data_IF_070686016722
#
_entry.id   IF_070686016722
#
_cell.length_a   1.000
_cell.length_b   1.000
_cell.length_c   1.000
_cell.angle_alpha   90.00
_cell.angle_beta   90.00
_cell.angle_gamma   90.00
#
_symmetry.space_group_name_H-M   'P 1'
#
loop_
_entity.id
_entity.type
_entity.pdbx_description
1 polymer ?
#
# COMPACT_ATOMS: atom_id res chain seq x y z
N UNK A 1 5.77 -24.33 22.50
CA UNK A 1 5.81 -22.67 22.55
C UNK A 1 4.31 -22.38 22.43
N UNK A 2 3.80 -21.57 22.99
CA UNK A 2 2.33 -20.97 22.94
C UNK A 2 2.46 -20.06 21.30
N UNK A 3 1.83 -20.54 20.23
CA UNK A 3 1.57 -20.02 19.10
C UNK A 3 1.10 -18.65 19.19
N UNK A 4 0.54 -17.91 20.65
CA UNK A 4 -0.14 -17.10 19.71
C UNK A 4 -0.01 -15.65 20.47
N UNK A 5 1.21 -15.39 21.22
CA UNK A 5 2.34 -14.35 21.68
C UNK A 5 2.78 -13.58 20.51
N UNK A 6 2.12 -12.22 20.21
CA UNK A 6 2.81 -11.10 19.25
C UNK A 6 4.12 -10.89 20.45
N UNK A 7 5.10 -11.04 19.96
CA UNK A 7 6.12 -10.00 20.94
C UNK A 7 6.11 -8.56 20.74
N UNK A 8 6.96 -8.01 21.59
CA UNK A 8 6.40 -6.42 21.89
C UNK A 8 7.63 -5.81 20.72
N UNK A 9 6.95 -5.58 19.58
CA UNK A 9 7.67 -4.86 18.93
C UNK A 9 8.34 -3.54 19.08
N UNK A 10 9.25 -2.57 19.24
CA UNK A 10 9.28 -1.26 19.18
C UNK A 10 10.04 -1.27 17.81
N UNK A 11 8.84 -0.30 17.12
CA UNK A 11 9.30 0.76 15.67
C UNK A 11 10.17 1.30 15.82
N UNK A 12 10.94 1.13 14.94
CA UNK A 12 12.29 1.88 14.84
C UNK A 12 12.03 3.29 14.69
N UNK A 13 12.65 4.14 15.57
CA UNK A 13 12.42 5.69 15.27
C UNK A 13 13.84 6.09 15.23
N UNK A 14 14.45 7.25 14.20
CA UNK A 14 14.10 7.31 12.90
C UNK A 14 13.29 6.21 12.04
N UNK A 15 12.18 6.22 11.13
CA UNK A 15 11.58 5.08 10.29
C UNK A 15 13.03 4.84 9.48
N UNK A 16 13.28 3.67 9.41
CA UNK A 16 13.79 2.96 8.81
C UNK A 16 14.23 2.97 7.17
N UNK A 17 12.97 2.91 6.77
CA UNK A 17 11.96 2.78 5.67
C UNK A 17 12.44 4.09 4.49
N UNK A 18 13.62 3.83 3.33
CA UNK A 18 13.72 4.91 2.69
C UNK A 18 12.25 4.97 1.54
N UNK A 19 11.90 5.46 0.73
CA UNK A 19 10.64 6.67 -0.05
C UNK A 19 11.05 5.68 -1.53
N UNK A 20 12.04 5.34 -1.68
CA UNK A 20 12.28 4.19 -3.09
C UNK A 20 11.81 2.55 -2.53
N UNK A 21 12.27 1.93 -1.11
CA UNK A 21 12.04 0.86 -0.55
C UNK A 21 10.12 0.94 -0.73
N UNK A 22 9.76 2.25 -0.20
CA UNK A 22 8.16 1.91 -0.28
C UNK A 22 7.71 2.32 -1.27
N UNK A 23 8.29 2.33 -1.96
CA UNK A 23 7.69 2.09 -3.59
C UNK A 23 7.98 1.18 -4.92
N UNK A 24 9.44 0.77 -4.44
CA UNK A 24 9.66 -0.51 -5.05
C UNK A 24 8.45 -1.53 -4.88
N UNK A 25 8.05 -1.37 -3.79
CA UNK A 25 7.13 -2.74 -3.12
C UNK A 25 5.31 -2.56 -3.97
N UNK A 26 5.53 -1.31 -4.91
CA UNK A 26 4.40 -1.13 -5.68
C UNK A 26 4.33 -1.59 -6.98
N UNK A 27 3.64 -2.38 -7.78
CA UNK A 27 3.21 -2.96 -9.19
C UNK A 27 2.70 -1.16 -10.27
N UNK A 28 3.39 -1.27 -11.31
CA UNK A 28 3.47 -0.29 -12.18
C UNK A 28 2.02 0.47 -12.00
N UNK A 29 1.05 -0.42 -11.74
CA UNK A 29 -0.21 0.14 -11.90
C UNK A 29 -0.83 0.96 -10.64
N UNK A 30 -0.27 0.63 -9.43
CA UNK A 30 0.07 1.52 -8.32
C UNK A 30 0.85 2.47 -8.13
N UNK A 31 1.87 2.80 -9.15
CA UNK A 31 2.48 3.66 -8.94
C UNK A 31 1.60 4.75 -9.79
N UNK A 32 0.75 4.57 -10.07
CA UNK A 32 -0.64 5.58 -10.53
C UNK A 32 -1.01 6.14 -9.28
N UNK A 33 -1.65 4.97 -8.89
CA UNK A 33 -2.16 5.49 -7.18
C UNK A 33 -1.77 6.29 -6.19
N UNK A 34 -2.80 7.06 -5.17
CA UNK A 34 -2.34 7.34 -4.22
C UNK A 34 -0.68 7.08 -3.54
N UNK A 35 0.02 7.55 -2.87
CA UNK A 35 1.07 7.45 -1.66
C UNK A 35 0.56 6.16 -0.51
N UNK A 36 1.15 5.41 0.23
CA UNK A 36 0.67 5.31 1.39
C UNK A 36 0.37 6.09 2.30
N UNK A 37 -0.51 6.09 3.06
CA UNK A 37 -0.56 7.00 4.17
C UNK A 37 0.46 6.85 5.42
N UNK A 38 0.69 7.67 6.51
CA UNK A 38 1.88 7.21 7.50
C UNK A 38 1.34 5.88 8.14
N UNK A 39 0.26 5.49 8.69
CA UNK A 39 -0.52 4.41 9.07
C UNK A 39 0.43 3.31 8.20
N UNK A 40 0.10 3.13 7.12
CA UNK A 40 0.53 2.13 6.22
C UNK A 40 1.80 2.12 5.82
N UNK A 41 2.72 2.90 6.19
CA UNK A 41 4.00 2.78 6.10
C UNK A 41 4.67 2.70 7.50
N UNK A 42 3.85 3.14 8.77
CA UNK A 42 4.24 2.37 10.30
C UNK A 42 4.19 0.90 9.91
N UNK A 43 2.82 0.52 9.32
CA UNK A 43 2.76 -1.17 9.26
C UNK A 43 3.93 -2.03 8.55
N UNK A 44 4.73 -1.36 7.34
CA UNK A 44 5.65 -2.32 7.12
C UNK A 44 6.66 -1.74 7.70
N UNK A 45 7.12 -0.94 8.47
CA UNK A 45 8.15 -0.91 9.45
C UNK A 45 8.07 -1.72 10.41
N UNK A 46 6.76 -1.74 11.09
CA UNK A 46 6.21 -2.86 11.92
C UNK A 46 6.46 -4.25 11.53
N UNK A 47 5.88 -4.79 10.43
CA UNK A 47 6.18 -6.24 9.75
C UNK A 47 7.55 -6.46 9.22
N UNK A 48 8.14 -5.41 9.10
CA UNK A 48 9.60 -4.94 8.72
C UNK A 48 10.83 -6.01 10.01
N UNK A 49 10.22 -5.01 11.35
CA UNK A 49 10.94 -5.84 12.83
C UNK A 49 10.49 -6.94 13.26
N UNK A 50 9.37 -7.34 12.59
CA UNK A 50 8.18 -8.46 13.13
C UNK A 50 9.05 -9.71 12.92
N UNK A 51 9.42 -9.68 11.35
CA UNK A 51 10.06 -10.93 10.52
C UNK A 51 11.54 -10.84 11.04
N UNK A 52 12.12 -10.24 11.29
CA UNK A 52 13.53 -10.08 12.24
C UNK A 52 13.48 -11.27 13.54
N UNK A 53 12.34 -11.30 14.27
CA UNK A 53 12.25 -11.76 15.66
C UNK A 53 11.95 -13.31 15.20
N UNK A 54 10.43 -13.43 14.24
CA UNK A 54 10.00 -14.33 14.22
C UNK A 54 10.39 -15.36 12.47
N UNK A 55 11.02 -14.75 11.51
CA UNK A 55 11.53 -15.53 10.58
C UNK A 55 10.14 -15.76 9.66
N UNK A 56 8.98 -15.85 10.04
CA UNK A 56 7.74 -16.78 9.43
C UNK A 56 6.80 -15.43 8.80
N UNK A 57 6.28 -15.56 7.95
CA UNK A 57 4.86 -14.82 7.36
C UNK A 57 3.51 -14.96 8.79
N UNK A 58 3.61 -13.75 9.41
CA UNK A 58 2.36 -14.20 9.88
C UNK A 58 1.59 -13.07 9.69
N UNK A 59 0.05 -14.01 9.61
CA UNK A 59 -1.09 -13.48 9.18
C UNK A 59 -1.39 -12.40 9.39
N UNK A 60 -2.10 -11.32 8.73
CA UNK A 60 -2.33 -10.09 8.63
C UNK A 60 -3.26 -10.03 9.87
N UNK A 61 -4.58 -10.60 9.59
CA UNK A 61 -5.77 -10.51 10.67
C UNK A 61 -5.18 -10.52 12.21
N UNK A 62 -4.51 -11.32 11.90
CA UNK A 62 -3.50 -11.80 13.79
C UNK A 62 -2.72 -10.67 13.84
N UNK A 63 -1.94 -10.05 13.11
CA UNK A 63 -0.77 -8.86 13.53
C UNK A 63 -1.66 -7.46 13.29
N UNK A 64 -2.71 -6.96 12.56
CA UNK A 64 -3.37 -5.53 12.60
C UNK A 64 -3.78 -4.71 14.07
N UNK A 65 -4.48 -5.69 14.74
CA UNK A 65 -5.15 -5.03 16.17
C UNK A 65 -3.60 -5.03 17.08
N UNK A 66 -2.64 -5.54 16.66
CA UNK A 66 -1.46 -5.12 17.51
C UNK A 66 -0.64 -3.96 16.92
N UNK A 67 -0.50 -3.86 15.62
CA UNK A 67 0.29 -3.04 14.79
C UNK A 67 -1.01 -1.45 15.22
N UNK A 68 -2.49 -1.24 15.35
CA UNK A 68 -3.05 -0.58 15.40
C UNK A 68 -3.45 0.16 16.87
N UNK A 69 -2.86 -0.86 17.62
CA UNK A 69 -2.46 -0.48 19.30
C UNK A 69 -1.33 0.01 19.66
N UNK A 70 0.04 -0.55 18.70
CA UNK A 70 1.25 0.48 18.57
C UNK A 70 0.91 1.63 18.41
N UNK A 71 0.29 1.77 17.24
CA UNK A 71 0.00 2.96 16.30
C UNK A 71 -0.63 4.35 17.37
N UNK A 72 -1.76 3.46 18.29
CA UNK A 72 -2.17 4.78 18.27
C UNK A 72 -1.27 5.09 20.21
N UNK A 73 -0.72 4.40 20.86
CA UNK A 73 0.34 4.53 21.29
C UNK A 73 1.84 5.88 21.48
N UNK A 74 1.86 5.39 19.85
CA UNK A 74 3.16 6.01 19.15
C UNK A 74 3.27 7.63 19.74
N UNK A 75 3.55 8.41 19.79
CA UNK A 75 4.31 9.93 20.18
C UNK A 75 4.31 10.57 19.17
N UNK A 76 4.05 11.75 18.88
CA UNK A 76 3.46 12.71 17.77
C UNK A 76 4.56 13.24 17.24
N UNK A 77 5.84 12.84 17.75
CA UNK A 77 7.20 13.03 16.71
C UNK A 77 7.16 11.70 15.86
N UNK A 78 7.19 10.97 16.62
CA UNK A 78 7.08 9.65 15.30
C UNK A 78 5.86 9.50 14.31
N UNK A 79 5.05 9.94 14.50
CA UNK A 79 3.98 9.88 13.79
C UNK A 79 3.93 11.08 12.60
N UNK A 80 4.72 12.27 12.94
CA UNK A 80 4.84 13.07 12.43
C UNK A 80 6.21 12.87 11.31
N UNK A 81 7.53 11.97 11.73
CA UNK A 81 8.50 11.30 10.82
C UNK A 81 7.62 10.05 10.05
N UNK A 82 6.62 9.55 10.07
CA UNK A 82 5.96 8.65 9.15
C UNK A 82 4.83 9.52 8.07
N UNK A 83 4.08 10.36 8.67
CA UNK A 83 3.32 11.32 7.81
C UNK A 83 4.73 12.37 6.76
N UNK A 84 5.33 12.68 7.00
CA UNK A 84 6.87 13.21 6.55
C UNK A 84 7.36 12.41 5.12
N UNK A 85 7.52 11.09 5.61
CA UNK A 85 7.80 10.08 4.70
C UNK A 85 6.69 9.47 3.57
N UNK A 86 5.72 9.93 4.26
CA UNK A 86 4.32 9.79 3.34
C UNK A 86 4.26 10.59 2.33
N UNK A 87 4.37 12.50 2.98
CA UNK A 87 4.31 13.18 1.80
C UNK A 87 6.29 13.13 0.80
N UNK A 88 7.08 12.41 1.11
CA UNK A 88 7.77 12.43 0.24
C UNK A 88 8.03 11.51 -0.74
N UNK A 89 7.02 10.55 0.14
CA UNK A 89 6.40 8.90 -1.23
C UNK A 89 5.51 9.48 -2.65
N UNK A 90 4.60 10.40 -2.03
CA UNK A 90 3.65 11.20 -3.01
C UNK A 90 4.53 12.34 -3.86
N UNK A 91 5.29 13.26 -3.13
CA UNK A 91 6.23 13.57 -4.30
C UNK A 91 6.98 13.07 -5.17
N UNK A 92 7.53 11.67 -4.72
CA UNK A 92 8.22 11.09 -5.68
C UNK A 92 7.70 10.40 -6.59
N UNK A 93 6.62 9.97 -6.31
CA UNK A 93 5.30 9.03 -7.21
C UNK A 93 4.96 10.53 -8.80
N UNK A 94 4.29 11.85 -7.97
CA UNK A 94 4.17 12.70 -8.78
C UNK A 94 5.25 13.00 -9.66
N UNK A 95 6.84 13.32 -9.34
CA UNK A 95 8.15 13.11 -10.23
C UNK A 95 8.37 12.35 -11.64
N UNK A 96 7.28 10.86 -10.86
CA UNK A 96 7.51 9.48 -11.66
C UNK A 96 6.70 9.55 -12.94
N UNK A 97 5.23 10.20 -12.58
CA UNK A 97 4.19 10.55 -13.28
C UNK A 97 4.57 11.46 -14.35
N UNK A 98 5.08 12.66 -14.12
CA UNK A 98 5.71 13.61 -14.65
C UNK A 98 6.70 13.20 -15.82
N UNK A 99 7.60 12.73 -15.53
CA UNK A 99 8.45 11.97 -16.45
C UNK A 99 7.98 10.99 -17.52
N UNK A 100 6.70 10.07 -16.59
CA UNK A 100 6.59 8.75 -18.17
C UNK A 100 5.41 10.03 -18.70
N UNK A 101 4.42 10.55 -18.58
CA UNK A 101 3.92 11.19 -19.20
C UNK A 101 4.53 11.87 -20.91
N UNK A 102 6.15 12.36 -20.12
CA UNK A 102 6.45 12.93 -21.50
C UNK A 102 6.78 11.95 -22.36
N UNK A 103 7.39 10.61 -21.86
CA UNK A 103 7.67 9.80 -23.14
C UNK A 103 5.96 10.07 -24.10
N UNK A 104 5.26 9.65 -22.97
CA UNK A 104 4.05 9.28 -24.55
C UNK A 104 4.21 10.55 -25.47
N UNK A 105 4.42 11.78 -25.37
CA UNK A 105 3.97 12.50 -26.61
C UNK A 105 4.92 12.54 -27.47
N UNK A 106 6.02 12.00 -27.80
CA UNK A 106 6.86 11.65 -28.26
C UNK A 106 6.60 9.88 -29.66
N UNK A 107 5.65 9.70 -29.19
CA UNK A 107 5.18 8.16 -29.45
C UNK A 107 3.80 8.17 -30.64
N UNK A 108 2.54 9.76 -30.30
CA UNK A 108 1.64 9.20 -30.65
C UNK A 108 1.47 10.49 -32.07
N UNK A 109 1.72 9.61 -32.76
CA UNK A 109 1.96 10.23 -34.56
C UNK A 109 1.47 9.79 -35.58
N UNK A 110 1.75 8.12 -35.52
CA UNK A 110 1.00 6.72 -35.89
C UNK A 110 0.68 5.75 -35.62
N UNK A 111 -0.88 5.56 -35.38
CA UNK A 111 -1.71 4.96 -36.08
C UNK A 111 -3.41 4.76 -36.02
N UNK A 112 -3.65 4.28 -36.84
CA UNK A 112 -4.77 4.67 -37.66
C UNK A 112 -6.32 4.26 -36.80
N UNK A 113 -7.62 4.80 -37.12
CA UNK A 113 -8.76 4.20 -36.42
C UNK A 113 -8.54 3.09 -35.61
N UNK A 114 -9.96 3.36 -34.50
CA UNK A 114 -10.66 1.67 -34.10
C UNK A 114 -11.96 1.42 -34.69
N UNK A 115 -12.03 0.26 -34.76
CA UNK A 115 -13.28 -0.16 -35.64
C UNK A 115 -14.69 -0.46 -34.51
N UNK A 116 -15.77 0.13 -35.01
CA UNK A 116 -16.97 -0.13 -33.95
C UNK A 116 -17.60 -0.78 -33.21
N UNK A 117 -17.87 -0.62 -31.63
CA UNK A 117 -18.24 -1.68 -30.33
C UNK A 117 -19.25 -2.00 -30.63
N UNK A 118 -20.04 -3.26 -30.49
CA UNK A 118 -21.19 -4.07 -30.28
C UNK A 118 -21.68 -3.38 -28.69
N UNK A 119 -22.90 -3.68 -28.46
CA UNK A 119 -23.84 -3.47 -27.83
C UNK A 119 -24.02 -3.29 -26.20
N UNK A 120 -23.76 -3.09 -25.34
CA UNK A 120 -23.97 -3.50 -23.83
C UNK A 120 -25.50 -4.12 -23.57
N UNK A 121 -25.39 -4.78 -22.24
CA UNK A 121 -26.69 -5.43 -21.63
C UNK A 121 -26.80 -5.03 -19.68
N UNK A 122 -27.35 -4.16 -19.96
CA UNK A 122 -26.98 -3.78 -18.67
C UNK A 122 -28.15 -4.48 -17.59
N UNK A 123 -28.29 -5.25 -16.71
CA UNK A 123 -29.31 -5.18 -15.56
C UNK A 123 -28.73 -6.32 -14.56
N UNK A 124 -28.29 -6.05 -13.08
CA UNK A 124 -28.35 -6.56 -12.25
C UNK A 124 -29.05 -5.33 -10.85
N UNK A 125 -29.68 -5.63 -9.75
CA UNK A 125 -30.83 -5.12 -9.23
C UNK A 125 -29.46 -4.66 -7.80
N UNK A 126 -29.39 -3.85 -7.03
CA UNK A 126 -28.80 -3.41 -5.95
C UNK A 126 -29.76 -3.49 -4.64
N UNK A 127 -29.98 -4.47 -4.06
CA UNK A 127 -30.78 -4.10 -2.54
C UNK A 127 -29.37 -3.77 -1.41
N UNK A 128 -30.16 -3.15 -0.48
CA UNK A 128 -29.15 -2.08 0.48
C UNK A 128 -28.40 -2.83 1.08
N UNK A 129 -27.09 -2.68 0.80
CA UNK A 129 -25.70 -2.91 1.56
C UNK A 129 -25.36 -2.28 2.70
N UNK A 130 -25.54 -2.84 3.99
CA UNK A 130 -25.00 -2.51 5.28
C UNK A 130 -23.73 -1.57 4.56
N UNK A 131 -23.25 -0.51 5.13
CA UNK A 131 -21.83 0.16 4.85
C UNK A 131 -20.61 -0.50 5.77
N UNK A 132 -20.27 -1.50 5.81
CA UNK A 132 -18.75 -1.56 5.99
C UNK A 132 -17.89 -1.69 5.05
N UNK A 133 -16.59 -0.90 5.35
CA UNK A 133 -16.25 -0.67 4.04
C UNK A 133 -14.95 -1.76 3.56
N UNK A 134 -16.06 -2.73 2.83
CA UNK A 134 -15.53 -4.08 2.10
C UNK A 134 -14.32 -3.70 1.23
N UNK A 135 -14.60 -2.35 1.09
CA UNK A 135 -13.13 -1.86 -0.27
C UNK A 135 -12.43 -1.81 0.38
N UNK A 136 -11.84 -1.58 1.78
CA UNK A 136 -11.11 -1.86 2.35
C UNK A 136 -10.30 -3.15 2.81
N UNK A 137 -11.09 -4.09 2.37
CA UNK A 137 -10.66 -5.48 2.92
C UNK A 137 -9.79 -6.05 1.16
N UNK A 138 -10.53 -5.78 0.16
CA UNK A 138 -10.32 -6.09 -1.39
C UNK A 138 -8.71 -5.21 -1.59
N UNK A 139 -8.71 -3.97 -1.03
CA UNK A 139 -7.68 -3.52 -1.43
C UNK A 139 -6.25 -3.70 -0.01
N UNK A 140 -6.59 -4.26 0.78
CA UNK A 140 -5.70 -4.98 1.70
C UNK A 140 -5.22 -6.23 1.20
N UNK A 141 -5.87 -7.01 0.52
CA UNK A 141 -5.74 -8.48 0.06
C UNK A 141 -4.93 -8.34 -1.33
N UNK A 142 -5.18 -7.30 -1.95
CA UNK A 142 -4.61 -7.39 -3.53
C UNK A 142 -3.33 -6.64 -3.16
N UNK A 143 -2.83 -5.94 -1.89
CA UNK A 143 -1.81 -5.02 -1.63
C UNK A 143 -0.85 -6.48 -0.95
N UNK A 144 -1.27 -7.37 -0.61
CA UNK A 144 -0.07 -8.17 0.08
C UNK A 144 0.19 -9.18 -0.60
N UNK A 145 -0.89 -9.61 -1.57
CA UNK A 145 -0.71 -10.33 -2.46
C UNK A 145 0.88 -10.38 -3.38
N UNK A 146 0.96 -8.64 -3.59
CA UNK A 146 2.21 -8.41 -4.54
C UNK A 146 3.44 -8.21 -3.29
N UNK A 147 2.78 -8.23 -2.19
CA UNK A 147 4.32 -7.99 -1.09
C UNK A 147 4.60 -9.31 -0.94
N UNK A 148 4.10 -10.41 -1.22
CA UNK A 148 4.48 -11.76 -1.21
C UNK A 148 4.91 -12.32 -2.18
N UNK A 149 5.16 -12.13 -3.66
CA UNK A 149 5.63 -12.64 -4.71
C UNK A 149 7.22 -12.23 -4.79
N UNK A 150 7.68 -11.36 -4.29
CA UNK A 150 9.37 -10.82 -4.44
C UNK A 150 9.74 -12.05 -3.48
N UNK A 151 10.81 -12.70 -3.82
CA UNK A 151 11.99 -14.04 -3.36
C UNK A 151 12.26 -13.75 -1.96
#
# INVERSE_FOLDING_TARGET
MDNNEIPLINVPYPPELSVEEILSRRSDERLRSRAPNQYFIYRMAYIKQLRKIIGDNISMIRISPYISSSWSKEPPEVKEAYKRLSGQAENRLKEIRKSSSLVIIHESLSSPPPPPSPPTNNNIIYGPTFFYPYFDYYYYYDYYNDCYYLY
#
